data_IF_661535222582
#
_entry.id   IF_661535222582
#
_cell.length_a   1.000
_cell.length_b   1.000
_cell.length_c   1.000
_cell.angle_alpha   90.00
_cell.angle_beta   90.00
_cell.angle_gamma   90.00
#
_symmetry.space_group_name_H-M   'P 1'
#
loop_
_entity.id
_entity.type
_entity.pdbx_description
1 polymer ?
#
# COMPACT_ATOMS: atom_id res chain seq x y z
N UNK A 1 1.27 -16.06 28.10
CA UNK A 1 -0.28 -15.05 28.37
C UNK A 1 -1.16 -15.49 26.83
N UNK A 2 -2.23 -14.99 27.34
CA UNK A 2 -3.26 -14.82 26.40
C UNK A 2 -3.36 -13.98 25.25
N UNK A 3 -2.84 -13.80 23.91
CA UNK A 3 -2.79 -12.92 23.13
C UNK A 3 -3.39 -13.01 22.06
N UNK A 4 -4.09 -12.19 21.01
CA UNK A 4 -4.00 -12.00 19.48
C UNK A 4 -2.74 -11.47 18.77
N UNK A 5 -2.47 -12.12 17.99
CA UNK A 5 -1.07 -11.53 17.32
C UNK A 5 -1.51 -10.70 15.78
N UNK A 6 -1.23 -9.48 15.85
CA UNK A 6 -0.77 -8.94 14.51
C UNK A 6 0.42 -9.18 14.30
N UNK A 7 0.56 -9.03 12.79
CA UNK A 7 2.02 -9.34 11.91
C UNK A 7 1.45 -8.14 10.76
N UNK A 8 2.18 -7.11 10.41
CA UNK A 8 2.35 -6.28 9.39
C UNK A 8 4.14 -6.01 8.74
N UNK A 9 3.27 -6.70 7.30
CA UNK A 9 4.97 -6.91 6.30
C UNK A 9 4.58 -5.57 5.52
N UNK A 10 5.58 -4.83 6.14
CA UNK A 10 5.66 -3.60 5.63
C UNK A 10 7.00 -3.23 4.59
N UNK A 11 7.22 -2.05 3.42
CA UNK A 11 8.40 -2.23 2.75
C UNK A 11 9.89 -2.16 2.82
N UNK A 12 9.75 -1.69 4.65
CA UNK A 12 11.54 -1.49 5.26
C UNK A 12 11.27 -3.11 6.45
N UNK A 13 10.44 -3.23 6.73
CA UNK A 13 11.02 -4.47 8.05
C UNK A 13 9.29 -5.00 8.02
N UNK A 14 9.37 -6.16 8.90
CA UNK A 14 8.02 -6.52 9.40
C UNK A 14 8.04 -6.23 10.97
N UNK A 15 6.50 -5.78 11.14
CA UNK A 15 6.29 -5.48 12.65
C UNK A 15 5.22 -6.60 12.93
N UNK A 16 5.71 -6.87 14.42
CA UNK A 16 4.41 -8.12 15.13
C UNK A 16 4.45 -7.30 16.48
N UNK A 17 3.17 -7.49 17.03
CA UNK A 17 2.74 -7.13 18.24
C UNK A 17 1.79 -8.16 18.37
N UNK A 18 1.82 -8.14 20.18
CA UNK A 18 0.66 -9.04 20.64
C UNK A 18 -0.17 -8.70 21.70
N UNK A 19 -1.00 -8.80 21.85
CA UNK A 19 -2.32 -7.72 22.17
C UNK A 19 -3.04 -9.04 23.16
N UNK A 20 -3.58 -8.26 24.16
CA UNK A 20 -4.30 -8.99 25.77
C UNK A 20 -5.81 -8.97 24.87
N UNK A 21 -6.19 -9.64 25.89
CA UNK A 21 -7.97 -9.48 25.75
C UNK A 21 -8.29 -7.60 26.12
N UNK A 22 -7.52 -7.45 27.29
CA UNK A 22 -8.05 -5.94 27.43
C UNK A 22 -7.56 -5.12 26.26
N UNK A 23 -7.01 -5.07 25.57
CA UNK A 23 -6.57 -4.43 24.26
C UNK A 23 -4.82 -3.64 24.55
N UNK A 24 -4.48 -4.57 25.44
CA UNK A 24 -2.69 -3.93 25.56
C UNK A 24 -1.93 -4.23 24.87
N UNK A 25 -0.79 -3.77 24.35
CA UNK A 25 0.16 -4.28 24.01
C UNK A 25 1.62 -5.00 24.64
N UNK A 26 1.50 -5.90 24.94
CA UNK A 26 2.15 -6.91 25.93
C UNK A 26 3.64 -7.18 24.95
N UNK A 27 3.75 -7.50 24.02
CA UNK A 27 5.06 -7.86 23.14
C UNK A 27 5.46 -7.21 22.13
N UNK A 28 6.49 -6.87 21.19
CA UNK A 28 6.41 -6.01 19.92
C UNK A 28 7.56 -6.47 19.74
N UNK A 29 7.79 -7.03 18.32
CA UNK A 29 9.24 -6.99 17.96
C UNK A 29 9.08 -5.97 16.63
N UNK A 30 10.62 -5.74 16.10
CA UNK A 30 10.56 -5.38 14.54
C UNK A 30 11.82 -5.91 13.70
N UNK A 31 12.04 -6.17 12.83
CA UNK A 31 13.16 -7.06 11.78
C UNK A 31 12.91 -6.20 10.29
N UNK A 32 13.62 -5.66 9.85
CA UNK A 32 14.99 -5.50 8.65
C UNK A 32 14.75 -6.40 7.69
N UNK A 33 14.47 -5.80 6.68
CA UNK A 33 15.23 -6.09 5.36
C UNK A 33 15.51 -5.24 4.28
N UNK A 34 16.22 -5.91 3.53
CA UNK A 34 16.95 -4.77 2.29
C UNK A 34 15.63 -4.61 0.97
N UNK A 35 15.99 -3.34 0.62
CA UNK A 35 14.99 -2.98 -0.74
C UNK A 35 16.21 -3.06 -1.50
N UNK A 36 16.24 -3.85 -2.78
CA UNK A 36 16.73 -3.63 -3.87
C UNK A 36 15.81 -2.53 -4.83
N UNK A 37 16.87 -2.23 -5.56
CA UNK A 37 16.00 -1.07 -6.64
C UNK A 37 17.13 -1.19 -8.21
N UNK A 38 17.34 -2.27 -8.93
CA UNK A 38 18.63 -2.84 -9.91
C UNK A 38 18.54 -1.69 -11.00
N UNK A 39 17.68 -1.13 -10.84
CA UNK A 39 17.44 0.05 -12.27
C UNK A 39 16.55 1.66 -11.79
N UNK A 40 16.77 2.51 -11.72
CA UNK A 40 15.92 3.53 -11.73
C UNK A 40 14.55 3.07 -11.62
N UNK A 41 13.84 3.99 -11.04
CA UNK A 41 12.46 3.26 -10.86
C UNK A 41 11.97 2.03 -10.76
N UNK A 42 12.91 1.16 -10.23
CA UNK A 42 12.70 -0.47 -9.97
C UNK A 42 12.47 -0.55 -8.31
N UNK A 43 12.00 -1.63 -8.08
CA UNK A 43 11.68 -1.55 -6.97
C UNK A 43 11.16 -3.45 -6.46
N UNK A 44 12.35 -3.64 -5.60
CA UNK A 44 12.01 -5.36 -5.61
C UNK A 44 12.08 -5.70 -4.30
N UNK A 45 11.87 -6.86 -3.81
CA UNK A 45 12.10 -7.41 -2.68
C UNK A 45 11.57 -9.24 -2.64
N UNK A 46 13.28 -9.97 -2.32
CA UNK A 46 12.74 -11.34 -1.94
C UNK A 46 11.80 -11.53 -1.22
N UNK A 47 10.84 -12.19 -1.47
CA UNK A 47 9.65 -12.77 -0.11
C UNK A 47 10.13 -13.63 0.56
N UNK A 48 11.24 -14.71 0.30
CA UNK A 48 12.14 -15.20 1.83
C UNK A 48 12.46 -14.00 2.88
N UNK A 49 12.94 -12.94 2.15
CA UNK A 49 13.39 -12.09 3.65
C UNK A 49 12.18 -11.87 4.33
N UNK A 50 11.16 -11.25 3.84
CA UNK A 50 9.90 -11.51 4.40
C UNK A 50 10.00 -12.30 5.18
N UNK A 51 9.55 -13.63 4.99
CA UNK A 51 9.25 -15.02 6.05
C UNK A 51 10.44 -14.99 6.74
N UNK A 52 11.63 -14.99 6.50
CA UNK A 52 12.53 -15.05 7.61
C UNK A 52 12.40 -13.99 8.72
N UNK A 53 12.00 -12.50 8.11
CA UNK A 53 11.91 -11.43 9.47
C UNK A 53 10.34 -12.05 10.17
N UNK A 54 9.24 -12.15 9.60
CA UNK A 54 8.36 -13.23 10.35
C UNK A 54 8.11 -13.98 11.30
N UNK A 55 9.37 -14.92 11.07
CA UNK A 55 9.69 -15.60 12.12
C UNK A 55 10.70 -15.70 13.05
N UNK A 56 11.48 -14.35 13.02
CA UNK A 56 12.34 -13.70 13.94
C UNK A 56 11.19 -12.84 14.84
N UNK A 57 10.10 -12.53 14.61
CA UNK A 57 9.66 -11.16 14.88
C UNK A 57 8.59 -12.02 15.39
N UNK A 58 8.24 -13.42 15.34
CA UNK A 58 6.92 -14.42 15.87
C UNK A 58 7.59 -15.36 17.02
N UNK A 59 9.21 -14.99 16.71
CA UNK A 59 9.62 -16.01 18.13
C UNK A 59 10.15 -15.12 19.52
N UNK A 60 10.73 -13.97 18.58
CA UNK A 60 10.70 -13.02 19.88
C UNK A 60 9.51 -12.51 20.49
N UNK A 61 8.56 -12.48 19.69
CA UNK A 61 7.73 -11.91 20.70
C UNK A 61 6.83 -13.08 20.94
N UNK A 62 7.27 -14.62 21.56
CA UNK A 62 7.02 -15.36 21.94
C UNK A 62 8.12 -16.08 23.03
N UNK A 63 9.03 -15.53 23.05
CA UNK A 63 10.06 -15.03 23.83
C UNK A 63 9.90 -14.34 25.25
N UNK A 64 9.19 -13.58 24.93
CA UNK A 64 8.13 -12.48 25.74
C UNK A 64 6.91 -12.83 26.90
N UNK A 65 6.94 -14.05 26.43
CA UNK A 65 5.82 -14.77 27.29
C UNK A 65 4.15 -14.71 26.59
N UNK A 66 4.56 -14.99 25.38
CA UNK A 66 3.17 -14.60 24.89
C UNK A 66 3.12 -16.48 23.93
N UNK A 67 2.05 -17.20 24.71
CA UNK A 67 2.34 -18.73 25.17
C UNK A 67 0.77 -19.26 24.98
N UNK A 68 0.28 -18.47 24.63
CA UNK A 68 -1.70 -19.00 24.30
C UNK A 68 -2.22 -17.88 23.26
N UNK A 69 -1.77 -18.47 22.21
CA UNK A 69 -2.29 -17.72 20.94
C UNK A 69 -3.60 -17.62 20.54
N UNK A 70 -4.51 -17.09 20.46
CA UNK A 70 -5.70 -17.34 20.06
C UNK A 70 -5.99 -16.74 18.65
N UNK A 71 -5.00 -16.31 18.29
CA UNK A 71 -5.25 -16.01 16.62
C UNK A 71 -4.32 -14.97 15.37
N UNK A 72 -3.81 -14.84 14.62
CA UNK A 72 -2.82 -14.04 13.77
C UNK A 72 -3.85 -13.28 13.12
N UNK A 73 -3.61 -11.83 13.18
CA UNK A 73 -4.35 -10.76 11.93
C UNK A 73 -2.66 -10.53 11.33
N UNK A 74 -3.13 -10.86 9.49
CA UNK A 74 -2.22 -10.23 8.93
C UNK A 74 -2.23 -8.63 8.63
N UNK A 75 -1.43 -7.96 8.19
CA UNK A 75 -0.86 -6.60 7.26
C UNK A 75 -0.20 -6.57 6.56
N UNK A 76 -0.34 -5.37 5.53
CA UNK A 76 1.18 -5.60 4.54
C UNK A 76 0.76 -4.30 3.30
N UNK A 77 1.97 -4.52 3.08
CA UNK A 77 2.12 -3.89 1.52
C UNK A 77 1.29 -4.18 0.46
N UNK A 78 0.69 -3.21 0.29
CA UNK A 78 -0.61 -3.75 -1.11
C UNK A 78 0.40 -3.80 -2.85
N UNK A 79 -0.19 -4.26 -3.65
CA UNK A 79 -0.10 -4.67 -4.78
C UNK A 79 1.20 -4.71 -5.34
N UNK A 80 2.37 -5.40 -4.22
CA UNK A 80 3.77 -6.13 -4.66
C UNK A 80 2.94 -7.85 -5.33
N UNK A 81 3.89 -8.00 -6.39
CA UNK A 81 3.76 -9.14 -7.74
C UNK A 81 4.90 -9.88 -6.67
N UNK A 82 3.84 -11.65 -6.32
CA UNK A 82 4.84 -12.45 -6.11
C UNK A 82 4.27 -13.52 -6.96
N UNK A 83 5.14 -14.06 -7.54
CA UNK A 83 5.14 -15.46 -8.64
C UNK A 83 5.65 -16.87 -7.98
N UNK A 84 4.45 -17.98 -8.24
CA UNK A 84 5.12 -18.73 -7.42
C UNK A 84 4.80 -20.23 -8.81
N UNK A 85 5.98 -21.16 -8.43
CA UNK A 85 5.74 -22.44 -9.17
C UNK A 85 4.58 -23.34 -8.72
N UNK A 86 4.42 -24.73 -9.45
CA UNK A 86 3.30 -25.66 -9.01
C UNK A 86 3.76 -25.70 -7.25
N UNK A 87 5.18 -25.67 -6.92
CA UNK A 87 5.49 -26.25 -6.03
C UNK A 87 5.68 -24.82 -4.79
N UNK A 88 4.95 -23.54 -4.97
CA UNK A 88 5.02 -22.81 -4.42
C UNK A 88 6.47 -21.96 -4.51
N UNK A 89 7.24 -22.52 -4.77
CA UNK A 89 8.30 -21.79 -4.89
C UNK A 89 8.89 -20.70 -5.50
N UNK A 90 9.07 -19.59 -4.84
CA UNK A 90 9.49 -17.88 -5.56
C UNK A 90 10.52 -18.48 -6.57
N UNK A 91 9.82 -17.27 -8.05
CA UNK A 91 9.82 -17.60 -9.23
C UNK A 91 11.28 -16.15 -9.52
N UNK A 92 11.21 -15.63 -8.76
CA UNK A 92 11.93 -14.11 -8.73
C UNK A 92 11.36 -13.14 -7.79
N UNK A 93 12.45 -12.29 -7.07
CA UNK A 93 12.09 -11.04 -6.84
C UNK A 93 10.72 -10.11 -6.83
N UNK A 94 10.02 -10.01 -5.44
CA UNK A 94 8.68 -9.44 -6.11
C UNK A 94 8.61 -8.02 -6.22
N UNK A 95 8.01 -7.62 -7.39
CA UNK A 95 8.12 -6.25 -7.97
C UNK A 95 6.88 -5.50 -6.80
N UNK A 96 7.81 -4.26 -6.28
CA UNK A 96 6.35 -3.71 -5.57
C UNK A 96 5.74 -2.84 -5.57
N UNK A 97 4.96 -2.27 -4.75
CA UNK A 97 3.88 -0.90 -5.32
C UNK A 97 4.54 0.56 -5.77
N UNK A 98 5.87 0.56 -5.51
CA UNK A 98 6.10 1.94 -5.67
C UNK A 98 7.36 1.58 -6.74
N UNK A 99 6.91 0.51 -7.53
CA UNK A 99 7.67 0.32 -8.86
C UNK A 99 6.86 0.76 -10.12
N UNK A 100 8.14 1.91 -10.94
CA UNK A 100 7.59 3.00 -12.09
C UNK A 100 7.54 1.78 -12.94
N UNK A 101 8.03 0.73 -13.56
CA UNK A 101 8.66 0.04 -14.80
C UNK A 101 7.47 0.27 -15.88
N UNK A 102 6.20 -0.40 -15.26
CA UNK A 102 5.06 -0.46 -16.08
C UNK A 102 4.10 0.19 -16.97
N UNK A 103 5.22 1.49 -16.88
CA UNK A 103 3.48 2.38 -17.72
C UNK A 103 3.06 2.16 -19.23
N UNK A 104 3.99 1.08 -19.88
CA UNK A 104 4.04 0.68 -21.38
C UNK A 104 2.49 -0.18 -20.89
N UNK A 105 2.43 -0.96 -20.08
CA UNK A 105 1.42 -1.79 -19.77
C UNK A 105 0.33 -1.47 -19.06
N UNK A 106 0.00 -0.54 -18.56
CA UNK A 106 -1.20 0.27 -18.20
C UNK A 106 -1.59 1.31 -19.24
N UNK A 107 -0.74 1.68 -20.34
CA UNK A 107 -1.77 2.08 -21.09
C UNK A 107 -2.29 1.00 -22.02
N UNK A 108 -2.10 -0.10 -22.56
CA UNK A 108 -1.85 -1.26 -23.08
C UNK A 108 -3.40 -1.93 -22.03
N UNK A 109 -3.23 -1.97 -20.58
CA UNK A 109 -4.68 -2.39 -19.89
C UNK A 109 -5.79 -1.87 -20.39
N UNK A 110 -5.52 -0.37 -20.23
CA UNK A 110 -6.52 1.09 -20.03
C UNK A 110 -6.86 0.91 -22.05
N UNK A 111 -6.49 0.69 -23.24
CA UNK A 111 -6.35 0.43 -24.28
C UNK A 111 -7.74 -1.22 -24.62
N UNK A 112 -7.27 -1.83 -24.02
CA UNK A 112 -7.88 -3.51 -24.39
C UNK A 112 -9.42 -3.57 -23.23
N UNK A 113 -9.24 -2.55 -22.02
CA UNK A 113 -10.34 -2.75 -21.45
C UNK A 113 -11.27 -1.82 -21.55
N UNK A 114 -10.93 -0.60 -22.21
CA UNK A 114 -11.88 0.92 -21.98
C UNK A 114 -11.34 1.57 -20.42
N UNK A 115 -10.98 2.63 -20.61
CA UNK A 115 -10.83 3.48 -19.05
C UNK A 115 -11.84 3.45 -18.32
N UNK A 116 -13.02 4.03 -19.11
CA UNK A 116 -14.25 4.03 -18.21
C UNK A 116 -14.72 2.42 -17.87
N UNK A 117 -14.90 1.30 -18.54
CA UNK A 117 -15.21 0.09 -18.45
C UNK A 117 -14.43 -0.46 -17.13
N UNK A 118 -12.65 -0.29 -17.34
CA UNK A 118 -11.75 -0.54 -15.81
C UNK A 118 -12.07 0.45 -14.81
N UNK A 119 -12.43 1.72 -14.62
CA UNK A 119 -13.03 2.40 -13.40
C UNK A 119 -14.22 1.73 -13.35
N UNK A 120 -15.17 1.16 -13.76
CA UNK A 120 -16.32 0.66 -13.71
C UNK A 120 -16.32 -0.76 -12.77
N UNK A 121 -15.52 -1.15 -12.47
CA UNK A 121 -15.19 -2.66 -12.71
C UNK A 121 -14.34 -2.72 -11.35
N UNK A 122 -13.09 -1.94 -11.50
CA UNK A 122 -12.06 -1.94 -10.18
C UNK A 122 -12.14 -0.71 -9.63
N UNK A 123 -12.43 0.30 -9.57
CA UNK A 123 -12.21 1.71 -8.81
C UNK A 123 -11.58 2.29 -9.33
N UNK A 124 -9.93 1.98 -10.21
CA UNK A 124 -9.39 2.79 -10.18
C UNK A 124 -9.34 2.85 -11.68
N UNK A 125 -8.09 3.41 -12.10
CA UNK A 125 -7.33 3.12 -13.91
C UNK A 125 -6.11 2.40 -13.35
N UNK A 126 -5.24 2.30 -14.71
CA UNK A 126 -4.36 1.45 -14.49
C UNK A 126 -3.08 2.17 -13.91
N UNK A 127 -2.21 1.60 -13.06
CA UNK A 127 -1.11 2.48 -12.22
C UNK A 127 0.11 1.60 -12.14
N UNK A 128 1.36 2.01 -12.43
CA UNK A 128 2.46 1.17 -12.62
C UNK A 128 2.48 0.39 -11.59
N UNK A 129 2.00 0.60 -10.17
CA UNK A 129 2.15 0.06 -8.52
C UNK A 129 1.09 -0.55 -8.59
N UNK A 130 0.09 -1.08 -9.25
CA UNK A 130 -0.66 -2.06 -9.35
C UNK A 130 -0.41 -3.39 -9.75
N UNK A 131 -0.90 -4.40 -9.27
CA UNK A 131 -0.70 -5.95 -9.65
C UNK A 131 -0.29 -6.21 -11.19
N UNK A 132 -1.56 -6.02 -11.79
CA UNK A 132 -1.81 -6.55 -13.08
C UNK A 132 -0.77 -5.87 -14.29
N UNK A 133 -0.39 -4.66 -14.07
CA UNK A 133 0.44 -3.93 -15.05
C UNK A 133 1.86 -4.91 -14.95
N UNK A 134 2.59 -5.29 -13.81
CA UNK A 134 3.42 -5.92 -13.58
C UNK A 134 3.21 -7.75 -14.09
N UNK A 135 2.26 -8.31 -14.53
CA UNK A 135 1.55 -9.46 -14.56
C UNK A 135 2.24 -9.90 -16.09
N UNK A 136 1.41 -8.62 -16.85
CA UNK A 136 2.02 -8.31 -18.40
C UNK A 136 3.12 -7.58 -18.67
N UNK A 137 4.38 -7.18 -17.89
CA UNK A 137 5.40 -6.47 -17.94
C UNK A 137 6.32 -7.87 -18.24
N UNK A 138 6.08 -9.15 -16.67
CA UNK A 138 6.34 -10.33 -16.58
C UNK A 138 6.29 -11.14 -18.28
N UNK A 139 5.20 -11.33 -18.99
CA UNK A 139 5.27 -11.99 -19.86
C UNK A 139 5.83 -11.15 -21.23
N UNK A 140 6.09 -9.88 -21.51
CA UNK A 140 6.66 -9.60 -21.92
C UNK A 140 8.13 -9.48 -22.01
N UNK A 141 8.86 -9.28 -21.00
CA UNK A 141 10.62 -9.16 -20.90
C UNK A 141 10.93 -10.14 -20.17
N UNK A 142 10.26 -11.33 -19.39
CA UNK A 142 10.76 -12.42 -18.37
C UNK A 142 9.58 -13.25 -18.87
N UNK A 143 9.65 -14.08 -20.17
CA UNK A 143 8.36 -14.89 -20.92
C UNK A 143 9.14 -16.00 -20.17
N UNK A 144 10.21 -16.61 -20.13
CA UNK A 144 10.86 -17.85 -18.80
C UNK A 144 10.20 -17.98 -17.41
N UNK A 145 10.17 -17.01 -16.92
CA UNK A 145 9.17 -16.61 -15.88
C UNK A 145 8.04 -16.96 -15.67
N UNK A 146 7.37 -15.97 -16.80
CA UNK A 146 5.79 -15.92 -16.96
C UNK A 146 5.62 -17.40 -16.87
N UNK A 147 6.35 -18.62 -18.01
CA UNK A 147 5.52 -19.72 -18.54
C UNK A 147 5.76 -20.94 -17.20
N UNK A 148 6.46 -20.23 -16.18
CA UNK A 148 6.45 -21.11 -14.94
C UNK A 148 5.29 -21.32 -13.40
N UNK A 149 4.85 -19.56 -13.78
CA UNK A 149 3.86 -19.46 -13.05
C UNK A 149 2.66 -20.32 -12.92
N UNK A 150 2.34 -20.62 -11.29
CA UNK A 150 1.49 -21.24 -11.48
C UNK A 150 0.28 -20.47 -10.39
N UNK A 151 0.78 -19.90 -9.35
CA UNK A 151 -0.12 -18.75 -8.33
C UNK A 151 0.60 -17.19 -8.75
N UNK A 152 -0.35 -16.37 -8.06
CA UNK A 152 0.31 -14.94 -7.75
C UNK A 152 -0.57 -14.41 -6.24
N UNK A 153 -0.03 -14.32 -5.39
CA UNK A 153 -0.23 -13.13 -4.47
C UNK A 153 0.65 -12.50 -4.42
N UNK A 154 -0.03 -11.73 -3.15
CA UNK A 154 0.29 -10.35 -2.59
C UNK A 154 1.31 -10.09 -1.48
N UNK A 155 2.25 -9.83 -0.99
CA UNK A 155 3.40 -9.90 0.08
C UNK A 155 2.50 -10.37 1.29
N UNK A 156 1.40 -9.83 1.84
CA UNK A 156 0.70 -10.66 2.92
C UNK A 156 -0.07 -12.19 2.96
N UNK A 157 -0.19 -12.27 1.66
CA UNK A 157 -0.96 -13.76 1.50
C UNK A 157 0.20 -14.76 1.16
N UNK A 158 1.75 -14.07 0.59
CA UNK A 158 2.54 -15.08 0.96
C UNK A 158 2.52 -15.57 2.26
N UNK A 159 3.02 -14.61 2.96
CA UNK A 159 2.61 -14.79 4.68
C UNK A 159 1.80 -15.85 4.73
N UNK A 160 0.66 -15.50 4.99
CA UNK A 160 -0.66 -16.41 5.09
C UNK A 160 -0.17 -17.88 4.34
N UNK A 161 0.40 -18.01 3.14
CA UNK A 161 0.58 -19.14 2.58
C UNK A 161 1.75 -19.90 3.86
N UNK A 162 2.68 -19.45 3.95
CA UNK A 162 3.45 -19.72 4.31
C UNK A 162 3.13 -20.45 6.20
N UNK A 163 2.41 -19.43 6.55
CA UNK A 163 1.77 -20.20 8.12
C UNK A 163 1.07 -21.05 7.84
N UNK A 164 0.33 -21.21 6.92
CA UNK A 164 -1.40 -22.09 6.84
C UNK A 164 -0.78 -23.05 5.57
N UNK A 165 -0.49 -23.20 4.71
CA UNK A 165 -0.72 -23.62 3.12
C UNK A 165 -1.85 -23.88 2.26
N UNK A 166 -2.42 -22.28 2.91
CA UNK A 166 -3.62 -21.97 2.04
C UNK A 166 -2.95 -20.74 0.92
N UNK A 167 -3.96 -20.96 -0.44
CA UNK A 167 -3.41 -19.78 -1.12
C UNK A 167 -4.89 -19.24 -1.09
N UNK A 168 -5.21 -18.08 -0.44
CA UNK A 168 -5.74 -17.17 -0.04
C UNK A 168 -5.35 -15.31 0.19
N UNK A 169 -6.31 -14.61 -0.67
CA UNK A 169 -6.24 -13.42 -0.36
C UNK A 169 -7.57 -12.26 0.70
N UNK A 170 -7.53 -11.48 0.67
CA UNK A 170 -9.17 -11.18 1.42
C UNK A 170 -8.95 -9.49 0.29
N UNK A 171 -10.47 -9.49 0.49
CA UNK A 171 -11.00 -8.75 -0.74
C UNK A 171 -10.25 -6.94 -0.59
N UNK A 172 -9.47 -6.70 0.61
CA UNK A 172 -9.13 -5.42 0.57
C UNK A 172 -8.00 -5.43 -0.35
N UNK A 173 -7.07 -6.24 -0.46
CA UNK A 173 -5.42 -6.07 -0.94
C UNK A 173 -6.12 -7.26 -2.46
N UNK A 174 -6.97 -8.21 -2.76
CA UNK A 174 -7.30 -8.05 -3.99
C UNK A 174 -8.03 -7.10 -4.84
N UNK A 175 -8.60 -5.88 -4.31
CA UNK A 175 -9.03 -4.27 -4.81
C UNK A 175 -7.91 -4.35 -5.27
N UNK A 176 -6.27 -4.11 -5.03
CA UNK A 176 -5.76 -3.38 -5.00
C UNK A 176 -4.73 -4.29 -6.14
N UNK A 177 -5.13 -5.30 -6.90
CA UNK A 177 -4.63 -5.99 -8.33
C UNK A 177 -4.73 -5.65 -9.42
N UNK A 178 -6.34 -4.59 -9.39
CA UNK A 178 -6.72 -4.14 -10.85
C UNK A 178 -7.20 -5.69 -11.59
N UNK A 179 -7.29 -6.58 -10.66
CA UNK A 179 -8.23 -7.72 -11.34
C UNK A 179 -9.54 -8.08 -10.83
N UNK A 180 -9.87 -7.43 -10.31
CA UNK A 180 -10.86 -7.19 -9.11
C UNK A 180 -12.31 -6.43 -9.26
N UNK A 181 -13.43 -7.21 -9.54
CA UNK A 181 -14.39 -6.69 -9.55
C UNK A 181 -14.99 -6.10 -8.12
N UNK A 182 -14.14 -4.93 -7.81
CA UNK A 182 -14.27 -4.15 -6.40
C UNK A 182 -16.11 -4.23 -5.91
N UNK A 183 -17.19 -4.24 -6.92
CA UNK A 183 -18.54 -3.60 -6.59
C UNK A 183 -19.42 -5.16 -5.98
N UNK A 184 -18.59 -6.08 -6.68
CA UNK A 184 -19.04 -7.66 -6.49
C UNK A 184 -18.27 -8.46 -5.32
N UNK A 185 -17.45 -7.88 -5.31
CA UNK A 185 -16.01 -8.03 -4.52
C UNK A 185 -15.69 -10.10 -4.76
N UNK A 186 -15.40 -9.94 -5.46
CA UNK A 186 -14.98 -11.10 -6.30
C UNK A 186 -13.63 -10.98 -7.85
N UNK A 187 -12.87 -11.62 -7.93
CA UNK A 187 -12.10 -11.36 -9.40
C UNK A 187 -13.16 -11.42 -10.57
N UNK A 188 -12.51 -10.58 -11.34
CA UNK A 188 -13.59 -9.94 -12.83
C UNK A 188 -12.60 -10.80 -14.00
N UNK A 189 -13.77 -11.63 -14.11
CA UNK A 189 -13.75 -12.68 -15.68
C UNK A 189 -13.37 -11.87 -16.63
N UNK A 190 -14.36 -10.50 -16.79
CA UNK A 190 -13.80 -9.56 -17.95
C UNK A 190 -12.44 -9.26 -17.63
N UNK A 191 -12.01 -8.78 -16.69
CA UNK A 191 -10.21 -7.96 -16.77
C UNK A 191 -9.54 -9.41 -17.11
N UNK A 192 -9.81 -10.38 -16.16
CA UNK A 192 -8.68 -11.13 -16.31
C UNK A 192 -8.63 -12.60 -18.33
N UNK A 193 -10.01 -12.65 -18.61
CA UNK A 193 -9.96 -12.69 -19.81
C UNK A 193 -9.15 -11.83 -20.99
N UNK A 194 -9.49 -10.09 -20.72
CA UNK A 194 -9.17 -9.57 -21.75
C UNK A 194 -7.72 -9.38 -21.89
N UNK A 195 -7.16 -9.73 -20.26
CA UNK A 195 -5.62 -9.37 -20.08
C UNK A 195 -4.92 -11.33 -20.36
N UNK A 196 -5.86 -11.62 -20.75
CA UNK A 196 -5.02 -13.07 -20.43
C UNK A 196 -4.63 -13.96 -19.58
N UNK A 197 -5.09 -13.44 -18.20
CA UNK A 197 -4.73 -14.47 -16.91
C UNK A 197 -5.25 -15.59 -16.85
N UNK A 198 -4.48 -16.27 -16.26
CA UNK A 198 -5.41 -17.61 -16.20
C UNK A 198 -5.77 -17.41 -14.75
N UNK A 199 -7.47 -17.83 -14.80
CA UNK A 199 -7.67 -17.60 -13.49
C UNK A 199 -7.30 -18.37 -12.70
N UNK A 200 -7.14 -19.87 -12.48
CA UNK A 200 -6.22 -20.67 -11.51
C UNK A 200 -5.02 -19.93 -10.82
N UNK A 201 -4.25 -18.91 -11.45
CA UNK A 201 -3.25 -18.39 -10.83
C UNK A 201 -3.64 -17.83 -9.83
N UNK A 202 -4.84 -17.04 -9.62
CA UNK A 202 -5.14 -16.64 -8.55
C UNK A 202 -5.97 -16.97 -7.23
N UNK A 203 -5.80 -16.69 -6.34
CA UNK A 203 -5.60 -17.48 -4.52
C UNK A 203 -7.60 -17.17 -4.61
N UNK A 204 -7.99 -18.23 -3.68
CA UNK A 204 -9.05 -17.68 -3.10
C UNK A 204 -9.54 -16.68 -1.63
N UNK A 205 -10.42 -15.94 -2.78
CA UNK A 205 -10.86 -14.65 -1.76
C UNK A 205 -12.00 -15.15 -0.86
N UNK A 206 -11.41 -13.80 0.35
CA UNK A 206 -12.10 -13.90 1.28
C UNK A 206 -12.13 -12.83 1.98
N UNK A 207 -13.21 -12.63 2.60
CA UNK A 207 -13.35 -11.34 4.02
C UNK A 207 -12.38 -11.16 4.61
N UNK A 208 -11.81 -10.02 5.12
CA UNK A 208 -10.13 -9.84 5.62
C UNK A 208 -10.72 -10.42 7.44
N UNK A 209 -11.57 -10.75 7.84
CA UNK A 209 -11.68 -10.98 8.81
C UNK A 209 -12.53 -12.43 9.06
N UNK A 210 -11.96 -13.34 7.88
CA UNK A 210 -12.74 -15.09 7.88
C UNK A 210 -11.24 -15.82 8.02
N UNK A 211 -11.67 -16.35 8.54
CA UNK A 211 -9.96 -17.53 8.98
C UNK A 211 -9.80 -18.21 7.83
N UNK A 212 -8.24 -17.44 7.04
CA UNK A 212 -7.67 -18.42 5.55
C UNK A 212 -7.63 -19.80 5.78
N UNK A 213 -6.99 -19.77 7.56
CA UNK A 213 -6.09 -21.33 7.18
C UNK A 213 -6.19 -21.67 9.08
N UNK A 214 -4.60 -22.55 9.40
CA UNK A 214 -4.49 -22.48 10.31
C UNK A 214 -2.57 -22.92 10.31
N UNK A 215 -2.20 -22.60 11.65
CA UNK A 215 -0.75 -22.53 11.82
C UNK A 215 -0.96 -24.13 12.04
N UNK A 216 0.54 -25.04 11.54
CA UNK A 216 0.88 -26.15 12.46
C UNK A 216 0.38 -26.50 13.63
N UNK A 217 0.42 -25.58 14.83
CA UNK A 217 0.40 -25.64 16.06
C UNK A 217 -1.48 -25.37 16.13
N UNK A 218 -2.35 -25.38 14.96
CA UNK A 218 -3.44 -24.97 15.08
C UNK A 218 -4.14 -23.58 15.73
N UNK A 219 -3.05 -22.92 15.48
CA UNK A 219 -3.71 -21.15 15.84
C UNK A 219 -4.23 -20.51 14.19
N UNK A 220 -5.25 -19.94 14.41
CA UNK A 220 -6.21 -19.65 13.36
C UNK A 220 -5.24 -18.63 12.72
N UNK A 221 -5.65 -18.45 11.36
CA UNK A 221 -5.16 -17.11 10.66
C UNK A 221 -5.71 -15.93 9.83
N UNK A 222 -6.46 -15.07 10.14
CA UNK A 222 -6.96 -14.37 9.21
C UNK A 222 -6.65 -14.07 8.33
N UNK A 223 -8.04 -13.79 7.34
CA UNK A 223 -7.05 -13.68 5.96
C UNK A 223 -6.48 -12.05 5.29
N UNK A 224 -6.79 -11.23 6.90
CA UNK A 224 -6.01 -9.73 6.92
C UNK A 224 -6.64 -8.61 6.46
N UNK A 225 -5.76 -7.69 6.00
CA UNK A 225 -6.05 -6.85 4.79
C UNK A 225 -4.71 -5.89 4.69
N UNK A 226 -4.83 -5.62 3.35
CA UNK A 226 -3.73 -4.42 3.13
C UNK A 226 -3.87 -3.49 4.24
N UNK A 227 -2.14 -2.74 4.20
CA UNK A 227 -2.23 -2.18 5.25
C UNK A 227 -2.82 -0.71 5.43
N UNK A 228 -3.24 -0.36 4.48
CA UNK A 228 -3.81 1.30 4.55
C UNK A 228 -5.53 1.19 5.01
N UNK A 229 -6.42 -0.22 4.85
CA UNK A 229 -7.25 -0.75 5.11
C UNK A 229 -7.03 -1.79 6.89
N UNK A 230 -5.86 -2.06 6.86
CA UNK A 230 -5.72 -2.66 8.53
C UNK A 230 -5.54 -1.41 9.38
N UNK A 231 -4.79 -0.53 8.64
CA UNK A 231 -4.75 1.02 9.81
C UNK A 231 -5.50 2.01 9.67
N UNK A 232 -6.64 2.14 9.00
CA UNK A 232 -7.69 2.04 9.30
C UNK A 232 -8.59 2.07 10.05
N UNK A 233 -8.99 0.63 10.09
CA UNK A 233 -9.88 -0.15 10.97
C UNK A 233 -9.13 -0.11 12.18
N UNK A 234 -7.82 0.09 12.73
CA UNK A 234 -7.28 0.17 13.85
C UNK A 234 -6.60 1.48 14.23
N UNK A 235 -7.27 2.73 13.74
CA UNK A 235 -7.64 3.67 14.31
C UNK A 235 -9.42 3.96 14.51
N UNK A 236 -9.84 3.13 14.29
CA UNK A 236 -11.51 3.16 14.30
C UNK A 236 -12.25 3.59 12.84
N UNK A 237 -11.60 3.45 12.04
CA UNK A 237 -12.11 4.01 10.59
C UNK A 237 -13.04 3.05 10.14
N UNK A 238 -14.14 2.34 10.74
CA UNK A 238 -14.40 1.43 10.24
C UNK A 238 -16.22 1.57 9.89
N UNK A 239 -16.49 2.72 9.56
CA UNK A 239 -17.62 3.30 8.93
C UNK A 239 -17.52 4.77 8.81
N UNK A 240 -18.54 5.33 7.84
CA UNK A 240 -18.07 6.46 7.48
C UNK A 240 -18.07 7.14 8.69
N UNK A 241 -18.15 8.44 7.89
CA UNK A 241 -17.94 9.67 9.25
C UNK A 241 -16.10 10.28 9.32
N UNK A 242 -15.72 9.07 9.98
CA UNK A 242 -14.45 9.50 10.36
C UNK A 242 -13.15 9.39 9.14
N UNK A 243 -12.74 9.70 9.44
CA UNK A 243 -11.51 9.81 8.21
C UNK A 243 -9.25 9.05 8.92
N UNK A 244 -9.11 8.83 8.47
CA UNK A 244 -7.78 7.95 8.57
C UNK A 244 -7.15 9.13 7.72
N UNK A 245 -6.29 9.91 8.20
CA UNK A 245 -4.87 10.63 7.94
C UNK A 245 -4.00 10.36 8.56
N UNK A 246 -2.83 9.64 7.13
CA UNK A 246 -1.40 9.06 7.79
C UNK A 246 -0.69 10.00 6.88
N UNK A 247 0.18 10.87 7.67
CA UNK A 247 1.48 11.76 7.08
C UNK A 247 2.48 11.25 7.77
N UNK A 248 3.08 10.40 6.55
CA UNK A 248 5.18 10.32 6.21
C UNK A 248 5.47 10.53 5.09
N UNK A 249 6.67 9.82 4.46
CA UNK A 249 7.13 10.24 3.55
C UNK A 249 6.17 10.81 2.18
N UNK A 250 4.77 9.65 1.92
CA UNK A 250 3.95 10.19 1.18
C UNK A 250 2.70 10.77 2.18
N UNK A 251 1.79 10.93 1.41
CA UNK A 251 -0.03 11.12 2.52
C UNK A 251 -0.83 10.54 2.00
N UNK A 252 -1.59 9.93 2.80
CA UNK A 252 -2.78 9.28 2.32
C UNK A 252 -4.07 9.85 3.10
N UNK A 253 -5.00 9.81 2.33
CA UNK A 253 -6.37 10.53 3.49
C UNK A 253 -7.57 9.08 3.18
N UNK A 254 -7.80 8.64 3.94
CA UNK A 254 -8.86 7.58 3.77
C UNK A 254 -10.08 7.69 4.24
N UNK A 255 -11.36 7.21 3.65
CA UNK A 255 -12.57 7.16 4.17
C UNK A 255 -13.43 6.29 3.80
N UNK A 256 -13.82 5.72 4.90
CA UNK A 256 -14.82 4.16 4.65
C UNK A 256 -16.45 4.68 3.90
N UNK A 257 -16.58 3.72 3.07
CA UNK A 257 -17.92 4.39 2.12
C UNK A 257 -18.77 3.26 2.54
N UNK A 258 -20.04 3.77 2.55
CA UNK A 258 -21.19 2.19 3.09
C UNK A 258 -21.73 2.03 1.46
N UNK A 259 -21.55 2.30 0.36
CA UNK A 259 -21.62 1.32 -0.68
C UNK A 259 -20.43 1.82 -1.92
N UNK A 260 -20.21 0.72 -2.69
CA UNK A 260 -19.35 1.04 -3.70
C UNK A 260 -20.01 2.19 -4.52
N UNK A 261 -18.81 2.80 -5.06
CA UNK A 261 -18.98 4.28 -5.59
C UNK A 261 -17.14 4.40 -6.58
N UNK A 262 -16.93 4.29 -7.79
CA UNK A 262 -16.44 4.67 -8.39
C UNK A 262 -16.01 5.82 -8.59
N UNK A 263 -15.25 6.41 -8.80
CA UNK A 263 -14.99 7.98 -9.09
C UNK A 263 -15.24 8.40 -10.35
N UNK A 264 -16.16 8.52 -11.29
CA UNK A 264 -15.66 8.38 -12.84
C UNK A 264 -14.10 8.93 -13.64
N UNK A 265 -13.87 9.61 -12.93
CA UNK A 265 -12.05 10.31 -13.62
C UNK A 265 -11.11 9.21 -12.78
N UNK A 266 -11.17 8.61 -11.86
CA UNK A 266 -10.44 7.74 -10.73
C UNK A 266 -9.53 8.47 -10.33
N UNK A 267 -9.86 10.24 -9.92
CA UNK A 267 -9.15 10.64 -9.06
C UNK A 267 -9.07 10.39 -7.59
N UNK A 268 -9.32 9.55 -7.25
CA UNK A 268 -8.95 8.80 -5.98
C UNK A 268 -9.39 7.39 -6.11
N UNK A 269 -8.57 6.33 -5.30
CA UNK A 269 -8.20 4.91 -5.31
C UNK A 269 -10.36 4.69 -4.87
N UNK A 270 -10.81 2.98 -5.08
CA UNK A 270 -11.73 2.85 -4.41
C UNK A 270 -11.63 1.38 -4.32
N UNK A 271 -11.55 1.19 -2.93
CA UNK A 271 -11.50 -0.38 -3.39
C UNK A 271 -12.27 -0.99 -1.75
N UNK A 272 -12.42 -2.18 -1.69
CA UNK A 272 -13.03 -3.22 -0.36
C UNK A 272 -12.32 -2.85 0.63
N UNK A 273 -12.93 -2.51 1.77
CA UNK A 273 -12.41 -2.19 3.24
C UNK A 273 -12.26 -3.77 3.94
N UNK A 274 -11.54 -3.49 5.27
CA UNK A 274 -11.19 -4.86 5.44
C UNK A 274 -12.41 -4.97 6.57
N UNK A 275 -13.78 -3.92 6.63
CA UNK A 275 -14.55 -4.56 7.60
C UNK A 275 -15.74 -4.83 6.37
N UNK A 276 -16.07 -6.18 6.60
CA UNK A 276 -17.43 -7.19 5.21
C UNK A 276 -18.09 -6.05 5.20
N UNK A 277 -19.05 -6.19 3.79
CA UNK A 277 -19.91 -5.72 3.06
C UNK A 277 -19.70 -4.27 2.87
N UNK A 278 -18.11 -3.34 3.31
CA UNK A 278 -17.61 -2.11 3.42
C UNK A 278 -16.54 -1.38 2.04
N UNK A 279 -16.65 -0.34 1.94
CA UNK A 279 -15.72 0.23 1.06
C UNK A 279 -14.99 0.91 1.11
N UNK A 280 -14.25 1.29 0.49
CA UNK A 280 -13.61 2.91 1.00
C UNK A 280 -13.41 3.52 -0.33
N UNK A 281 -12.70 5.10 -0.49
CA UNK A 281 -12.25 6.01 -0.81
C UNK A 281 -10.76 6.21 0.00
N UNK A 282 -9.81 6.62 -1.22
CA UNK A 282 -8.31 6.85 -0.62
C UNK A 282 -7.53 8.10 -1.91
N UNK A 283 -7.30 9.18 -1.31
CA UNK A 283 -6.77 9.70 -1.98
C UNK A 283 -5.14 9.85 -1.54
N UNK A 284 -3.95 9.57 -2.51
CA UNK A 284 -2.13 9.15 -2.01
C UNK A 284 -1.64 10.21 -2.73
N UNK A 285 -0.86 10.96 -2.11
CA UNK A 285 0.71 12.13 -2.28
C UNK A 285 1.27 11.83 -1.99
N UNK A 286 2.55 11.43 -3.37
CA UNK A 286 3.72 10.89 -3.19
C UNK A 286 4.51 11.64 -2.18
N UNK A 287 4.47 12.66 -2.40
CA UNK A 287 5.69 13.74 -1.46
C UNK A 287 4.86 14.57 -0.47
N UNK A 288 4.52 14.12 0.58
CA UNK A 288 3.91 14.71 1.96
C UNK A 288 4.90 15.28 2.93
N UNK A 289 5.54 14.62 3.83
CA UNK A 289 6.53 15.03 4.92
C UNK A 289 7.65 14.82 4.03
N UNK A 290 7.93 14.03 2.86
CA UNK A 290 8.88 13.78 1.93
C UNK A 290 9.41 15.20 1.30
N UNK A 291 8.76 15.96 1.19
CA UNK A 291 8.80 17.53 0.88
C UNK A 291 9.48 18.22 1.72
N UNK A 292 8.85 18.33 2.63
CA UNK A 292 9.97 19.18 4.04
C UNK A 292 11.35 18.43 4.31
N UNK A 293 11.33 16.90 4.14
CA UNK A 293 12.74 16.05 4.23
C UNK A 293 13.86 16.88 3.08
N UNK A 294 12.96 16.73 2.04
CA UNK A 294 13.45 16.98 0.99
C UNK A 294 14.51 18.59 0.82
N UNK A 295 13.45 19.40 1.35
CA UNK A 295 13.64 21.15 1.20
C UNK A 295 14.77 21.12 2.60
N UNK A 296 14.78 20.60 4.00
CA UNK A 296 16.00 20.77 4.63
C UNK A 296 16.96 20.35 3.82
N UNK A 297 16.98 19.28 3.57
CA UNK A 297 18.15 18.27 3.06
C UNK A 297 18.90 19.25 2.34
N UNK A 298 18.19 19.81 1.13
CA UNK A 298 18.28 20.36 -0.31
C UNK A 298 18.72 21.89 0.17
N UNK A 299 17.58 22.97 1.21
CA UNK A 299 17.81 24.33 0.83
C UNK A 299 17.94 24.87 2.60
N UNK A 300 18.20 24.19 3.22
CA UNK A 300 17.81 24.35 4.98
C UNK A 300 19.09 23.46 5.47
N UNK A 301 20.17 23.02 4.70
CA UNK A 301 21.45 21.63 5.03
C UNK A 301 21.73 22.25 6.83
N UNK A 302 21.48 21.34 7.86
CA UNK A 302 21.87 21.31 9.22
C UNK A 302 20.84 22.63 10.14
N UNK A 303 19.80 22.74 9.32
CA UNK A 303 18.68 23.03 10.07
C UNK A 303 17.72 22.60 10.73
N UNK A 304 17.57 22.48 12.04
CA UNK A 304 16.46 21.21 13.06
C UNK A 304 15.00 22.00 12.31
N UNK A 305 14.32 20.36 12.64
CA UNK A 305 12.79 21.10 11.45
C UNK A 305 11.69 22.18 12.79
N UNK A 306 12.28 22.23 13.89
CA UNK A 306 11.63 23.01 14.78
C UNK A 306 11.56 24.04 14.68
N UNK A 307 13.41 24.83 14.37
CA UNK A 307 13.28 26.23 13.60
C UNK A 307 13.11 26.35 12.51
N UNK A 308 13.19 25.77 11.28
CA UNK A 308 12.25 25.77 9.89
C UNK A 308 10.53 26.19 10.47
N UNK A 309 10.08 24.89 11.30
CA UNK A 309 8.93 25.10 12.25
C UNK A 309 8.11 26.70 12.39
N UNK A 310 9.44 27.50 13.09
CA UNK A 310 9.30 28.70 13.99
C UNK A 310 9.57 29.40 13.05
N UNK A 311 10.45 29.42 12.44
CA UNK A 311 10.78 30.46 11.27
C UNK A 311 9.34 30.73 10.35
N UNK A 312 8.61 29.42 9.93
CA UNK A 312 7.52 29.51 8.98
C UNK A 312 6.51 30.30 9.80
N UNK A 313 5.96 29.90 11.21
CA UNK A 313 5.12 30.50 11.88
C UNK A 313 5.04 31.93 11.52
N UNK A 314 6.30 32.97 11.55
CA UNK A 314 6.46 34.37 11.25
C UNK A 314 5.76 34.70 10.19
N UNK A 315 5.17 34.01 8.89
CA UNK A 315 4.49 33.91 7.83
C UNK A 315 3.13 34.06 8.18
N UNK A 316 2.00 34.80 8.00
CA UNK A 316 0.66 34.58 7.64
C UNK A 316 0.54 33.50 6.66
N UNK A 317 -0.66 32.97 6.58
CA UNK A 317 -1.43 31.95 5.99
C UNK A 317 -1.52 31.97 3.88
N UNK A 318 -1.16 31.41 3.67
CA UNK A 318 -1.29 31.36 2.08
C UNK A 318 0.25 32.61 1.55
N UNK A 319 1.22 32.98 2.53
CA UNK A 319 2.74 33.40 2.53
C UNK A 319 2.55 34.34 1.16
N UNK A 320 1.78 35.67 1.27
CA UNK A 320 1.47 36.42 0.35
C UNK A 320 0.93 35.41 -1.00
N UNK A 321 0.52 35.47 -1.35
CA UNK A 321 0.21 34.34 -2.92
C UNK A 321 1.77 33.05 -3.47
N UNK A 322 2.43 33.01 -2.03
CA UNK A 322 3.64 31.69 -3.23
C UNK A 322 2.29 29.78 -3.03
N UNK A 323 2.88 30.10 -4.10
CA UNK A 323 2.36 28.84 -3.91
C UNK A 323 3.36 27.00 -4.15
N UNK A 324 3.35 26.28 -3.46
CA UNK A 324 3.74 24.96 -3.31
C UNK A 324 3.57 23.80 -4.55
N UNK A 325 3.94 23.07 -5.33
CA UNK A 325 3.68 22.01 -6.15
C UNK A 325 4.54 20.92 -5.37
N UNK A 326 3.59 20.13 -5.09
CA UNK A 326 4.80 18.77 -3.78
C UNK A 326 4.74 17.35 -4.89
N UNK A 327 4.47 17.80 -6.43
CA UNK A 327 4.95 16.83 -7.15
C UNK A 327 6.31 16.31 -7.44
N UNK A 328 7.50 16.15 -6.42
CA UNK A 328 8.73 16.38 -6.50
C UNK A 328 9.13 14.85 -7.12
N UNK A 329 7.76 13.51 -6.64
CA UNK A 329 8.01 12.37 -7.41
C UNK A 329 7.17 11.87 -8.20
N UNK A 330 6.41 12.90 -8.93
CA UNK A 330 5.27 12.89 -9.65
C UNK A 330 4.01 12.91 -8.96
N UNK A 331 2.80 12.16 -9.79
CA UNK A 331 1.48 12.45 -8.38
C UNK A 331 0.83 11.25 -8.84
N UNK A 332 0.01 10.80 -7.85
CA UNK A 332 -0.60 9.72 -7.81
C UNK A 332 -2.12 9.85 -7.89
N UNK A 333 -2.61 10.82 -6.74
CA UNK A 333 -4.16 11.46 -6.78
C UNK A 333 -4.07 13.03 -6.57
N UNK A 334 -5.13 13.72 -7.22
CA UNK A 334 -5.53 13.12 -8.33
C UNK A 334 -5.55 13.27 -9.50
N UNK A 335 -4.07 13.49 -9.84
CA UNK A 335 -3.47 13.29 -11.23
C UNK A 335 -3.40 13.01 -12.01
N UNK A 336 -2.80 11.69 -11.46
CA UNK A 336 -1.63 10.25 -11.99
C UNK A 336 -0.91 10.68 -12.80
N UNK A 337 0.06 11.24 -12.65
CA UNK A 337 0.85 12.06 -13.34
C UNK A 337 2.14 11.66 -13.16
N UNK A 338 2.89 10.64 -13.75
CA UNK A 338 4.07 10.15 -12.85
C UNK A 338 5.17 11.46 -13.44
N UNK A 339 5.10 11.84 -14.66
CA UNK A 339 5.73 13.00 -15.12
C UNK A 339 5.71 14.54 -14.68
N UNK A 340 4.76 14.62 -13.62
CA UNK A 340 4.89 16.12 -12.69
C UNK A 340 5.56 16.31 -12.30
N UNK A 341 6.08 17.01 -11.30
CA UNK A 341 7.30 18.33 -10.81
C UNK A 341 7.10 18.75 -9.89
N UNK A 342 7.61 18.81 -9.27
CA UNK A 342 7.18 19.86 -7.85
C UNK A 342 7.79 21.99 -8.45
N UNK A 343 7.39 22.23 -7.99
CA UNK A 343 7.50 24.11 -8.38
C UNK A 343 6.91 25.00 -7.43
N UNK A 344 8.13 25.83 -7.07
CA UNK A 344 7.02 26.79 -6.36
C UNK A 344 6.49 28.37 -7.51
N UNK A 345 5.68 28.61 -7.29
CA UNK A 345 4.95 29.72 -7.97
C UNK A 345 4.80 30.66 -7.14
N UNK A 346 4.70 31.91 -8.19
CA UNK A 346 4.40 33.22 -7.38
C UNK A 346 5.63 33.55 -6.60
N UNK A 347 6.90 33.43 -6.93
CA UNK A 347 8.42 33.99 -5.63
C UNK A 347 8.35 35.57 -6.37
N UNK A 348 8.31 36.39 -4.98
CA UNK A 348 8.86 37.63 -5.46
C UNK A 348 10.13 37.63 -4.67
N UNK A 349 10.49 39.28 -4.60
CA UNK A 349 11.81 39.46 -3.87
C UNK A 349 11.50 39.62 -2.24
N UNK A 350 10.11 39.46 -1.72
CA UNK A 350 9.93 39.51 -0.34
C UNK A 350 9.54 37.92 0.15
N UNK A 351 9.48 37.03 -0.63
CA UNK A 351 9.81 35.67 -0.11
C UNK A 351 10.90 35.20 0.60
N UNK A 352 11.41 34.76 1.47
CA UNK A 352 12.35 34.21 2.09
C UNK A 352 12.59 32.42 2.25
N UNK A 353 13.17 31.77 3.10
CA UNK A 353 13.00 30.53 3.32
C UNK A 353 12.00 29.91 3.88
N UNK A 354 11.65 31.01 5.30
CA UNK A 354 10.28 30.52 5.79
C UNK A 354 9.19 30.72 5.00
N UNK A 355 8.79 31.49 4.13
CA UNK A 355 7.95 31.41 3.40
C UNK A 355 7.24 30.21 2.48
N UNK A 356 8.61 29.90 2.11
CA UNK A 356 8.58 28.55 1.51
C UNK A 356 8.24 27.32 2.62
N UNK A 357 9.01 27.24 3.29
CA UNK A 357 8.70 26.41 4.75
C UNK A 357 7.28 26.27 4.89
N UNK A 358 6.55 27.65 5.03
CA UNK A 358 5.36 27.55 4.81
C UNK A 358 4.08 27.12 4.00
N UNK A 359 4.78 27.37 3.16
CA UNK A 359 3.69 26.56 1.47
C UNK A 359 4.03 25.30 1.48
N UNK A 360 5.11 24.67 1.51
CA UNK A 360 5.26 23.34 1.38
C UNK A 360 4.42 22.20 2.90
N UNK A 361 4.36 23.20 4.27
CA UNK A 361 3.86 22.71 5.35
C UNK A 361 2.06 22.59 4.96
N UNK A 362 1.58 23.64 4.00
CA UNK A 362 0.19 23.91 3.50
C UNK A 362 0.14 23.06 2.62
N UNK A 363 1.04 22.40 1.66
CA UNK A 363 0.67 22.02 0.36
C UNK A 363 0.51 20.48 1.11
N UNK A 364 1.37 20.03 1.68
CA UNK A 364 1.82 18.53 2.15
C UNK A 364 1.26 17.65 3.49
N UNK A 365 1.01 18.86 4.98
CA UNK A 365 0.44 18.32 6.13
C UNK A 365 0.15 19.44 6.63
N UNK A 366 -0.37 20.57 6.92
CA UNK A 366 -0.30 21.03 7.72
C UNK A 366 -1.46 22.04 8.18
N UNK A 367 -1.96 22.33 6.86
CA UNK A 367 -3.12 23.22 7.02
C UNK A 367 -4.66 22.62 6.91
N UNK A 368 -5.31 22.61 7.99
CA UNK A 368 -6.29 22.25 7.80
C UNK A 368 -7.23 24.25 7.70
N UNK A 369 -7.49 24.39 6.26
CA UNK A 369 -8.48 25.48 6.31
C UNK A 369 -9.83 25.37 7.03
#
# INVERSE_FOLDING_TARGET
MTAVIGVDVGTTGVKTIAISPEGKVIAKAEESYPLSTPQTGWSEQDPEDWWRATQATLEAVAAAGVDDVRGIGLSGQMHGLVCLDERDRVLRPAILWNDQRTGAECAEIEERIGLERLIQLTGNRALTGFTAPKILWLRRHEPDVYARIARLLLPKDYLCLRLTGEHAIDVSDASGTLLFDVAHRRWSDEVTEALEIPRSWLPSVLESSEVSGRTKQGVPVAAGAGDQAAGALGVGVDRPGPLSLVLGTSGVVFAALPAYAAEPQARVHVFCHAVPGAWHAMGVMLSAAGSMQWFRDTLAAGVPFDDLDAQAAQWAPGSDGLIFLPYLAGERTPHADPDARGAFIGLSLRHDRAAMVREIGRASCRERV
#
